data_IF_234080594566
#
_entry.id   IF_234080594566
#
_cell.length_a   1.000
_cell.length_b   1.000
_cell.length_c   1.000
_cell.angle_alpha   90.00
_cell.angle_beta   90.00
_cell.angle_gamma   90.00
#
_symmetry.space_group_name_H-M   'P 1'
#
loop_
_entity.id
_entity.type
_entity.pdbx_description
1 polymer ?
#
# COMPACT_ATOMS: atom_id res chain seq x y z
N UNK A 1 -41.17 -8.56 30.13
CA UNK A 1 -40.37 -7.30 30.02
C UNK A 1 -39.06 -7.03 30.42
N UNK A 2 -38.20 -6.90 29.76
CA UNK A 2 -37.26 -6.06 29.95
C UNK A 2 -35.64 -7.17 30.05
N UNK A 3 -35.42 -7.87 28.86
CA UNK A 3 -34.21 -8.87 28.40
C UNK A 3 -33.81 -9.07 27.69
N UNK A 4 -34.40 -8.48 26.30
CA UNK A 4 -34.16 -8.92 25.27
C UNK A 4 -33.55 -8.06 24.27
N UNK A 5 -33.74 -6.95 24.67
CA UNK A 5 -32.93 -5.68 23.73
C UNK A 5 -31.82 -5.07 24.28
N UNK A 6 -31.20 -5.84 25.04
CA UNK A 6 -29.41 -5.62 25.39
C UNK A 6 -28.33 -6.43 24.50
N UNK A 7 -28.31 -7.95 23.96
CA UNK A 7 -28.10 -8.10 23.35
C UNK A 7 -27.55 -8.35 22.32
N UNK A 8 -28.63 -7.10 21.57
CA UNK A 8 -28.68 -6.79 19.97
C UNK A 8 -27.44 -5.67 20.09
N UNK A 9 -27.29 -4.68 21.10
CA UNK A 9 -25.99 -3.47 21.06
C UNK A 9 -24.46 -3.84 21.22
N UNK A 10 -24.47 -5.45 21.42
CA UNK A 10 -22.93 -5.32 21.55
C UNK A 10 -22.40 -6.51 20.30
N UNK A 11 -23.37 -6.97 19.41
CA UNK A 11 -23.02 -7.65 18.38
C UNK A 11 -22.21 -6.51 17.58
N UNK A 12 -22.34 -5.34 17.16
CA UNK A 12 -22.53 -4.15 16.27
C UNK A 12 -20.62 -3.55 16.35
N UNK A 13 -20.21 -4.19 17.09
CA UNK A 13 -18.47 -3.87 17.18
C UNK A 13 -17.16 -4.86 17.22
N UNK A 14 -17.77 -5.89 16.17
CA UNK A 14 -16.76 -6.78 16.11
C UNK A 14 -16.07 -6.73 14.62
N UNK A 15 -16.80 -6.33 13.81
CA UNK A 15 -16.64 -6.25 12.00
C UNK A 15 -15.70 -5.20 11.50
N UNK A 16 -15.11 -4.58 12.24
CA UNK A 16 -14.01 -3.12 11.63
C UNK A 16 -12.54 -4.13 11.63
N UNK A 17 -12.11 -5.37 12.06
CA UNK A 17 -10.74 -5.43 12.13
C UNK A 17 -10.33 -6.66 11.10
N UNK A 18 -10.17 -5.92 9.47
CA UNK A 18 -9.17 -6.74 8.76
C UNK A 18 -9.23 -5.62 7.94
N UNK A 19 -7.72 -5.04 8.20
CA UNK A 19 -6.90 -4.07 7.08
C UNK A 19 -6.90 -2.52 7.20
N UNK A 20 -6.05 -1.93 8.05
CA UNK A 20 -5.93 -0.53 7.88
C UNK A 20 -6.68 0.50 6.78
N UNK A 21 -7.47 1.60 7.02
CA UNK A 21 -7.69 2.39 6.57
C UNK A 21 -6.71 2.80 5.27
N UNK A 22 -6.82 3.19 3.92
CA UNK A 22 -5.94 4.16 3.20
C UNK A 22 -5.46 5.02 3.76
N UNK A 23 -4.25 5.88 4.08
CA UNK A 23 -3.94 6.71 4.28
C UNK A 23 -3.13 7.48 3.25
N UNK A 24 -4.61 8.75 2.68
CA UNK A 24 -3.85 9.76 2.02
C UNK A 24 -3.11 11.07 2.04
N UNK A 25 -1.60 10.70 1.72
CA UNK A 25 -0.76 11.16 1.98
C UNK A 25 -0.80 12.38 0.89
N UNK A 26 -1.37 12.05 -0.23
CA UNK A 26 -1.04 13.55 -1.44
C UNK A 26 -2.49 13.84 -2.07
N UNK A 27 -3.30 14.58 -2.01
CA UNK A 27 -4.45 15.18 -2.82
C UNK A 27 -4.27 15.28 -4.36
N UNK A 28 -5.07 14.64 -5.44
CA UNK A 28 -4.96 14.91 -6.43
C UNK A 28 -4.99 16.12 -6.98
N UNK A 29 -4.08 16.43 -7.98
CA UNK A 29 -3.70 17.85 -8.66
C UNK A 29 -3.40 17.72 -10.28
N UNK A 30 -4.59 17.73 -10.97
CA UNK A 30 -4.90 17.99 -12.20
C UNK A 30 -3.55 18.26 -13.44
N UNK A 31 -3.42 19.83 -12.60
CA UNK A 31 -2.07 20.74 -13.38
C UNK A 31 -1.19 20.06 -13.29
N UNK A 32 -0.61 19.63 -12.46
CA UNK A 32 0.70 18.67 -12.19
C UNK A 32 0.74 17.63 -13.29
N UNK A 33 2.20 17.94 -14.15
CA UNK A 33 2.06 17.35 -15.43
C UNK A 33 3.66 16.24 -14.79
N UNK A 34 4.17 15.94 -13.90
CA UNK A 34 5.25 15.53 -13.80
C UNK A 34 6.35 16.14 -14.46
N UNK A 35 6.44 16.73 -15.21
CA UNK A 35 7.39 17.97 -15.76
C UNK A 35 8.70 17.91 -15.22
N UNK A 36 9.84 18.33 -15.58
CA UNK A 36 11.28 18.21 -14.75
C UNK A 36 11.15 17.67 -13.29
N UNK A 37 10.94 16.24 -12.93
CA UNK A 37 10.72 15.99 -11.94
C UNK A 37 10.05 16.45 -10.79
N UNK A 38 8.69 17.41 -11.28
CA UNK A 38 8.09 18.03 -10.26
C UNK A 38 6.64 16.21 -10.20
N UNK A 39 6.18 16.12 -9.53
CA UNK A 39 4.86 15.55 -8.41
C UNK A 39 3.82 15.72 -10.43
N UNK A 40 3.34 14.43 -10.41
CA UNK A 40 2.06 13.53 -11.46
C UNK A 40 0.73 14.08 -11.20
N UNK A 41 -0.02 14.10 -11.71
CA UNK A 41 -1.70 14.37 -11.79
C UNK A 41 -2.48 13.72 -10.13
N UNK A 42 -1.20 12.26 -10.08
CA UNK A 42 -2.53 11.60 -9.09
C UNK A 42 -2.28 11.99 -7.82
N UNK A 43 -3.54 11.88 -6.84
CA UNK A 43 -3.00 11.76 -5.07
C UNK A 43 -2.33 10.67 -4.86
N UNK A 44 -2.08 10.33 -4.10
CA UNK A 44 -1.24 9.03 -3.23
C UNK A 44 -1.68 8.45 -1.98
N UNK A 45 -1.93 7.61 -1.85
CA UNK A 45 -2.36 7.14 -0.15
C UNK A 45 -1.69 5.84 -1.02
N UNK A 46 -1.58 5.23 1.10
CA UNK A 46 -0.80 4.06 1.05
C UNK A 46 -1.55 3.11 2.07
N UNK A 47 -1.28 1.90 2.01
CA UNK A 47 -2.06 1.14 2.69
C UNK A 47 -0.53 0.08 3.11
N UNK A 48 -0.66 -0.57 4.80
CA UNK A 48 0.46 -1.15 5.00
C UNK A 48 -0.15 -2.39 5.06
N UNK A 49 0.47 -3.37 4.86
CA UNK A 49 -0.12 -4.66 4.80
C UNK A 49 1.39 -6.02 5.38
N UNK A 50 1.08 -6.65 5.68
CA UNK A 50 1.25 -7.95 6.71
C UNK A 50 1.74 -8.97 5.78
N UNK A 51 2.72 -9.68 5.31
CA UNK A 51 3.22 -10.58 4.02
C UNK A 51 3.65 -11.76 5.20
N UNK A 52 3.56 -13.10 4.61
CA UNK A 52 4.66 -13.99 5.42
C UNK A 52 5.34 -14.47 4.56
N UNK A 53 7.09 -13.37 4.75
CA UNK A 53 7.82 -13.87 4.14
C UNK A 53 8.62 -15.62 4.49
N UNK A 54 8.44 -15.76 5.19
CA UNK A 54 8.89 -17.72 5.75
C UNK A 54 7.85 -17.89 7.00
N UNK A 55 7.63 -19.25 7.71
CA UNK A 55 7.18 -19.88 8.39
C UNK A 55 7.11 -19.02 9.50
N UNK A 56 7.84 -18.47 10.18
CA UNK A 56 8.22 -17.35 11.42
C UNK A 56 8.39 -16.62 11.31
N UNK A 57 8.52 -15.73 9.93
CA UNK A 57 8.85 -14.65 9.51
C UNK A 57 7.89 -13.77 8.65
N UNK A 58 7.26 -12.83 9.52
CA UNK A 58 6.71 -11.89 8.70
C UNK A 58 6.98 -10.75 8.53
N UNK A 59 6.52 -10.26 7.28
CA UNK A 59 7.07 -8.37 6.84
C UNK A 59 6.09 -7.67 6.86
N UNK A 60 6.54 -6.44 7.04
CA UNK A 60 4.68 -5.45 6.95
C UNK A 60 5.66 -4.49 5.01
N UNK A 61 5.18 -4.32 4.52
CA UNK A 61 5.11 -3.67 3.09
C UNK A 61 4.26 -2.24 3.27
N UNK A 62 4.78 -1.15 3.03
CA UNK A 62 4.33 0.10 2.72
C UNK A 62 3.95 0.24 1.18
N UNK A 63 2.76 -0.42 0.81
CA UNK A 63 1.77 0.12 -0.89
C UNK A 63 1.52 1.23 -1.06
N UNK A 64 2.17 2.07 -1.70
CA UNK A 64 1.61 3.24 -1.83
C UNK A 64 1.16 3.17 -3.92
N UNK A 65 0.08 3.90 -3.66
CA UNK A 65 -0.55 3.89 -5.16
C UNK A 65 -0.93 5.52 -5.92
N UNK A 66 -1.51 5.46 -7.20
CA UNK A 66 -1.94 6.53 -7.57
C UNK A 66 -3.39 6.49 -7.07
N UNK A 67 -3.82 7.55 -6.30
CA UNK A 67 -5.19 7.72 -5.63
C UNK A 67 -6.36 8.65 -6.10
N UNK A 68 -7.20 8.41 -6.11
CA UNK A 68 -8.48 9.89 -6.14
C UNK A 68 -8.62 10.48 -5.10
N UNK A 69 -9.32 11.67 -5.02
CA UNK A 69 -9.90 11.92 -3.18
C UNK A 69 -10.40 11.43 -2.63
N UNK A 70 -10.32 10.57 -2.71
CA UNK A 70 -11.38 9.60 -1.54
C UNK A 70 -10.45 8.50 -0.89
N UNK A 71 -8.92 8.55 -1.09
CA UNK A 71 -8.01 7.36 -0.97
C UNK A 71 -7.88 6.33 -1.50
N UNK A 72 -8.64 5.79 -2.54
CA UNK A 72 -8.91 4.65 -3.17
C UNK A 72 -8.06 4.93 -4.67
N UNK A 73 -7.73 3.85 -5.47
CA UNK A 73 -6.89 3.63 -6.37
C UNK A 73 -7.75 4.41 -7.71
N UNK A 74 -7.13 5.02 -8.05
CA UNK A 74 -7.52 5.99 -9.39
C UNK A 74 -7.72 5.21 -10.53
N UNK A 75 -8.77 4.51 -10.60
CA UNK A 75 -8.41 3.23 -11.86
C UNK A 75 -8.89 3.71 -13.67
N UNK A 76 -9.53 5.13 -13.26
CA UNK A 76 -9.48 5.98 -14.74
C UNK A 76 -7.91 5.79 -15.41
N UNK A 77 -6.73 5.58 -15.12
CA UNK A 77 -5.73 5.11 -16.07
C UNK A 77 -5.29 3.45 -15.94
N UNK A 78 -5.66 2.90 -15.41
CA UNK A 78 -5.21 1.56 -14.91
C UNK A 78 -5.06 0.28 -16.35
N UNK A 79 -3.99 -0.34 -16.04
CA UNK A 79 -3.96 -1.06 -14.95
C UNK A 79 -1.83 -0.15 -14.89
N UNK A 80 -1.56 -0.10 -13.65
CA UNK A 80 -0.44 0.80 -12.99
C UNK A 80 0.62 -0.30 -12.91
N UNK A 81 2.26 0.43 -13.60
CA UNK A 81 3.04 -0.77 -13.16
C UNK A 81 3.48 -0.81 -11.49
N UNK A 82 4.21 -2.01 -11.34
CA UNK A 82 4.36 -2.07 -9.97
C UNK A 82 6.18 -1.74 -9.81
N UNK A 83 6.55 -1.22 -8.91
CA UNK A 83 7.89 -0.58 -8.68
C UNK A 83 7.94 -1.82 -7.15
N UNK A 84 9.34 -2.12 -7.49
CA UNK A 84 9.74 -2.53 -5.70
C UNK A 84 11.00 -1.49 -5.24
N UNK A 85 10.74 -1.26 -4.16
CA UNK A 85 11.61 -0.55 -3.37
C UNK A 85 12.46 -0.92 -2.62
N UNK A 86 13.49 -1.01 -2.97
CA UNK A 86 14.92 -1.52 -2.46
C UNK A 86 16.05 -0.72 -1.30
N UNK A 87 15.52 -0.41 -0.38
CA UNK A 87 16.26 0.61 0.11
C UNK A 87 18.00 0.32 0.83
N UNK A 88 18.67 1.46 1.16
CA UNK A 88 20.16 1.26 1.55
C UNK A 88 19.42 0.33 2.95
N UNK A 89 20.97 -0.24 3.32
CA UNK A 89 20.98 -1.30 4.88
C UNK A 89 21.51 0.21 5.32
N UNK A 90 21.05 -0.40 6.88
CA UNK A 90 20.85 0.57 8.31
C UNK A 90 19.93 2.03 7.97
N UNK A 91 19.48 2.19 7.38
CA UNK A 91 18.54 3.19 7.04
C UNK A 91 16.85 2.26 6.92
N UNK A 92 16.13 3.06 7.80
CA UNK A 92 14.40 2.33 7.60
C UNK A 92 14.12 2.85 6.65
N UNK A 93 12.77 1.80 5.66
CA UNK A 93 12.23 2.35 4.73
C UNK A 93 11.68 3.55 4.69
N UNK A 94 11.13 3.88 5.63
CA UNK A 94 9.81 5.27 5.83
C UNK A 94 10.52 6.71 5.73
N UNK A 95 11.87 6.51 6.01
CA UNK A 95 12.98 7.58 5.45
C UNK A 95 12.83 7.36 4.01
N UNK A 96 12.71 6.98 3.02
CA UNK A 96 12.38 6.92 1.41
C UNK A 96 10.63 7.53 1.29
N UNK A 97 10.13 7.18 2.29
CA UNK A 97 8.52 7.24 1.41
C UNK A 97 8.34 8.40 0.73
N UNK A 98 9.01 9.74 1.02
CA UNK A 98 9.03 10.82 0.62
C UNK A 98 8.77 10.68 -1.63
N UNK A 99 10.45 9.42 -1.83
CA UNK A 99 10.50 9.13 -3.32
C UNK A 99 9.06 7.85 -3.77
N UNK A 100 9.12 7.48 -2.75
CA UNK A 100 7.70 6.30 -3.26
C UNK A 100 7.02 6.98 -3.23
N UNK A 101 6.33 8.08 -2.46
CA UNK A 101 5.37 8.76 -3.00
C UNK A 101 5.43 9.72 -4.20
N UNK A 102 6.78 10.60 -4.47
CA UNK A 102 7.03 10.57 -5.88
C UNK A 102 7.07 9.85 -6.87
N UNK A 103 7.43 8.91 -6.90
CA UNK A 103 6.77 7.76 -8.11
C UNK A 103 5.41 7.69 -8.26
N UNK A 104 4.62 7.19 -6.87
CA UNK A 104 3.37 7.00 -6.91
C UNK A 104 2.52 8.05 -7.48
N UNK A 105 2.60 9.07 -7.74
CA UNK A 105 2.36 10.70 -8.49
C UNK A 105 1.91 10.38 -9.22
N UNK A 106 3.24 9.62 -10.26
CA UNK A 106 3.12 9.55 -11.49
C UNK A 106 2.52 8.10 -12.21
N UNK A 107 2.39 7.91 -11.51
CA UNK A 107 1.09 6.57 -11.80
C UNK A 107 1.73 5.29 -11.94
N UNK A 108 2.70 4.86 -10.65
CA UNK A 108 3.33 3.72 -10.44
C UNK A 108 2.75 3.07 -9.10
N UNK A 109 2.50 1.77 -8.65
CA UNK A 109 2.34 1.24 -7.47
C UNK A 109 3.84 0.79 -6.77
N UNK A 110 4.35 1.28 -5.93
CA UNK A 110 5.52 0.98 -4.54
C UNK A 110 5.08 0.37 -3.63
N UNK A 111 5.74 -0.70 -3.80
CA UNK A 111 6.01 -1.97 -2.59
C UNK A 111 7.42 -1.25 -1.56
N UNK A 112 7.38 -1.13 -0.59
CA UNK A 112 8.35 -0.85 0.02
C UNK A 112 8.51 -2.05 1.66
N UNK A 113 9.26 -2.57 1.02
CA UNK A 113 9.23 -3.78 1.70
C UNK A 113 10.44 -3.09 3.26
N UNK A 114 9.81 -3.31 4.48
CA UNK A 114 10.60 -3.60 5.78
C UNK A 114 11.77 -4.28 5.72
N UNK A 115 12.45 -4.65 6.16
CA UNK A 115 13.51 -5.57 6.52
C UNK A 115 13.94 -5.59 7.76
N UNK A 116 14.35 -6.69 8.81
CA UNK A 116 15.04 -6.93 9.77
C UNK A 116 16.37 -6.84 9.80
N UNK A 117 16.59 -5.08 11.00
CA UNK A 117 17.43 -4.30 11.48
C UNK A 117 18.12 -3.74 9.82
N UNK A 118 17.00 -3.39 9.59
CA UNK A 118 17.02 -2.63 8.20
C UNK A 118 18.53 -3.21 7.02
N UNK A 119 18.33 -3.89 7.03
CA UNK A 119 19.38 -4.96 6.62
C UNK A 119 18.81 -5.69 5.12
N UNK A 120 18.26 -4.35 4.23
CA UNK A 120 17.64 -5.08 2.86
C UNK A 120 18.53 -5.17 2.09
N UNK A 121 19.70 -5.34 2.14
CA UNK A 121 20.76 -6.20 0.90
C UNK A 121 20.78 -7.40 1.70
N UNK A 122 20.67 -7.78 2.83
CA UNK A 122 20.66 -8.90 3.03
C UNK A 122 19.32 -9.87 2.85
N UNK A 123 17.95 -9.01 3.15
CA UNK A 123 16.99 -9.52 3.16
C UNK A 123 16.39 -9.67 1.57
N UNK A 124 16.75 -9.80 0.54
CA UNK A 124 16.04 -8.65 -0.76
C UNK A 124 14.92 -9.74 -1.37
N UNK A 125 15.02 -11.17 -0.98
CA UNK A 125 14.31 -11.97 -1.25
C UNK A 125 13.03 -11.70 -0.65
N UNK A 126 12.66 -10.72 0.68
CA UNK A 126 11.63 -10.73 1.38
C UNK A 126 10.56 -9.60 0.25
N UNK A 127 11.62 -8.73 -0.64
CA UNK A 127 10.72 -7.74 -1.57
C UNK A 127 10.08 -8.48 -2.77
N UNK A 128 10.51 -9.90 -2.91
CA UNK A 128 9.96 -10.86 -3.96
C UNK A 128 8.85 -11.51 -3.34
N UNK A 129 9.05 -11.96 -1.96
CA UNK A 129 7.83 -12.72 -1.66
C UNK A 129 6.61 -11.43 -1.32
N UNK A 130 7.06 -10.08 -1.10
CA UNK A 130 5.86 -9.41 -0.80
C UNK A 130 5.06 -8.70 -2.69
N UNK A 131 6.35 -8.92 -3.43
CA UNK A 131 5.43 -9.24 -4.70
C UNK A 131 4.61 -9.89 -5.45
N UNK A 132 4.87 -11.09 -4.70
CA UNK A 132 4.16 -12.53 -4.98
C UNK A 132 2.88 -12.67 -4.11
N UNK A 133 3.05 -12.24 -2.93
CA UNK A 133 1.67 -11.82 -2.28
C UNK A 133 0.79 -10.33 -2.41
N UNK A 134 1.62 -9.57 -3.28
CA UNK A 134 0.39 -8.50 -3.78
C UNK A 134 -0.12 -8.90 -4.99
N UNK A 135 0.51 -9.69 -5.56
CA UNK A 135 -0.04 -10.32 -7.02
C UNK A 135 -1.41 -10.79 -6.67
N UNK A 136 -0.73 -11.81 -5.40
CA UNK A 136 -2.29 -12.98 -5.19
C UNK A 136 -3.40 -12.18 -4.82
N UNK A 137 -3.14 -10.51 -3.78
CA UNK A 137 -4.34 -10.23 -3.61
C UNK A 137 -4.76 -9.20 -4.34
N UNK A 138 -3.77 -8.95 -5.13
CA UNK A 138 -4.74 -7.96 -6.20
C UNK A 138 -5.36 -8.44 -7.49
N UNK A 139 -4.91 -10.06 -7.65
CA UNK A 139 -5.30 -10.66 -9.07
C UNK A 139 -7.17 -10.47 -8.58
N UNK A 140 -8.02 -10.42 -7.17
CA UNK A 140 -9.36 -10.71 -7.19
C UNK A 140 -9.61 -9.32 -7.75
N UNK A 141 -10.86 -9.08 -8.16
CA UNK A 141 -11.82 -8.18 -8.83
C UNK A 141 -11.99 -7.46 -7.10
N UNK A 142 -12.38 -8.05 -6.21
CA UNK A 142 -12.77 -7.47 -4.97
C UNK A 142 -11.86 -6.70 -4.31
N UNK A 143 -10.64 -7.03 -4.98
CA UNK A 143 -9.73 -6.18 -4.22
C UNK A 143 -9.43 -4.73 -4.55
N UNK A 144 -9.07 -3.71 -3.33
CA UNK A 144 -9.26 -2.46 -3.31
C UNK A 144 -8.09 -1.91 -4.38
N UNK A 145 -7.02 -2.52 -4.56
CA UNK A 145 -5.85 -2.44 -5.49
C UNK A 145 -6.17 -3.09 -6.69
N UNK A 146 -7.39 -3.77 -7.16
CA UNK A 146 -7.55 -4.20 -8.18
C UNK A 146 -7.05 -3.30 -9.77
N UNK A 147 -6.37 -3.35 -10.83
CA UNK A 147 -5.71 -3.05 -11.72
C UNK A 147 -4.19 -2.55 -11.25
N UNK A 148 -3.45 -2.54 -10.09
CA UNK A 148 -2.26 -2.83 -10.25
C UNK A 148 -1.54 -4.07 -10.75
N UNK A 149 -0.34 -3.57 -11.66
CA UNK A 149 0.09 -5.32 -12.70
C UNK A 149 1.55 -4.75 -12.81
N UNK A 150 2.13 -5.70 -12.88
CA UNK A 150 3.54 -5.79 -12.95
C UNK A 150 3.81 -5.87 -14.64
#
# INVERSE_FOLDING_TARGET
MKIWFLICFSALFVLSACGGAPELLLSPAAQQTGVEGARGPYGVSMRRWMFQARITEGAQVDVLYPSDAQGELDRTKAPYPVVLFIHGGLVRAVRYRWLAQHIASRGYVVLMSSHLADLALAQSDNSLFALDDFRKRTSNRQSPLYGAHD
#
